data_IF_029320851028
#
_entry.id   IF_029320851028
#
_cell.length_a   1.000
_cell.length_b   1.000
_cell.length_c   1.000
_cell.angle_alpha   90.00
_cell.angle_beta   90.00
_cell.angle_gamma   90.00
#
_symmetry.space_group_name_H-M   'P 1'
#
loop_
_entity.id
_entity.type
_entity.pdbx_description
1 polymer ?
#
# COMPACT_ATOMS: atom_id res chain seq x y z
N UNK A 1 11.23 -3.07 -17.17
CA UNK A 1 10.74 -3.88 -16.53
C UNK A 1 9.96 -2.71 -15.37
N UNK A 2 8.48 -3.19 -14.76
CA UNK A 2 8.22 -2.73 -14.01
C UNK A 2 8.81 -2.30 -12.77
N UNK A 3 9.00 -1.19 -11.54
CA UNK A 3 9.77 -1.30 -10.48
C UNK A 3 8.34 -2.25 -9.54
N UNK A 4 8.31 -2.93 -8.90
CA UNK A 4 6.93 -3.55 -8.29
C UNK A 4 7.69 -3.08 -6.53
N UNK A 5 7.21 -2.48 -5.96
CA UNK A 5 7.13 -1.97 -4.54
C UNK A 5 6.69 -3.46 -3.74
N UNK A 6 8.09 -3.63 -2.66
CA UNK A 6 7.97 -4.32 -2.02
C UNK A 6 7.29 -4.72 -0.08
N UNK A 7 6.91 -5.37 0.40
CA UNK A 7 6.94 -5.03 2.01
C UNK A 7 7.50 -4.31 2.57
N UNK A 8 7.48 -3.28 3.31
CA UNK A 8 8.36 -2.29 3.92
C UNK A 8 8.81 -1.09 3.26
N UNK A 9 8.57 -1.24 1.89
CA UNK A 9 8.77 0.17 1.35
C UNK A 9 8.64 1.17 1.43
N UNK A 10 9.21 2.66 2.02
CA UNK A 10 8.67 3.93 2.59
C UNK A 10 8.25 4.42 1.08
N UNK A 11 7.15 4.81 0.83
CA UNK A 11 6.95 5.64 -1.04
C UNK A 11 6.34 6.78 0.12
N UNK A 12 6.95 7.80 -1.15
CA UNK A 12 6.67 9.36 -1.35
C UNK A 12 5.94 9.89 -2.14
N UNK A 13 4.95 10.73 -2.60
CA UNK A 13 4.62 11.25 -3.08
C UNK A 13 4.62 13.06 -3.51
N UNK A 14 4.80 13.66 -4.46
CA UNK A 14 4.63 14.82 -4.25
C UNK A 14 3.34 15.53 -4.65
N UNK A 15 3.22 16.31 -3.58
CA UNK A 15 1.41 17.14 -4.24
C UNK A 15 1.93 18.08 -4.24
N UNK A 16 0.25 18.27 -5.51
CA UNK A 16 -0.06 19.77 -5.84
C UNK A 16 0.53 20.96 -5.37
N UNK A 17 0.35 20.94 -4.03
CA UNK A 17 0.91 22.10 -3.35
C UNK A 17 2.25 21.96 -3.12
N UNK A 18 3.13 21.17 -3.96
CA UNK A 18 4.44 21.26 -3.84
C UNK A 18 5.42 20.51 -2.21
N UNK A 19 4.31 19.95 -1.44
CA UNK A 19 4.91 19.51 -0.44
C UNK A 19 4.50 17.91 -0.53
N UNK A 20 4.91 17.09 0.32
CA UNK A 20 5.00 15.31 0.13
C UNK A 20 4.22 15.11 0.59
N UNK A 21 3.73 13.64 1.08
CA UNK A 21 2.81 12.87 1.97
C UNK A 21 4.14 11.48 1.41
N UNK A 22 3.66 10.71 2.71
CA UNK A 22 4.65 9.40 3.12
C UNK A 22 3.37 8.38 3.18
N UNK A 23 4.22 6.98 3.02
CA UNK A 23 3.09 5.82 3.47
C UNK A 23 4.79 4.60 3.47
N UNK A 24 4.13 3.29 3.71
CA UNK A 24 4.94 2.36 3.65
C UNK A 24 3.53 1.04 3.02
N UNK A 25 4.38 0.59 2.41
CA UNK A 25 3.76 -0.77 1.32
C UNK A 25 3.31 -2.05 3.28
N UNK A 26 2.38 -2.55 3.23
CA UNK A 26 2.40 -3.06 4.37
C UNK A 26 2.69 -4.69 3.69
N UNK A 27 1.57 -5.36 2.78
CA UNK A 27 1.71 -6.64 1.66
C UNK A 27 1.56 -6.02 0.59
N UNK A 28 2.03 -7.19 -0.40
CA UNK A 28 1.69 -7.34 -1.88
C UNK A 28 0.71 -8.80 -1.64
N UNK A 29 -0.67 -8.09 -2.00
CA UNK A 29 -1.56 -8.92 -1.51
C UNK A 29 -1.37 -10.05 -3.00
N UNK A 30 -0.97 -9.76 -4.01
CA UNK A 30 -0.80 -10.64 -4.78
C UNK A 30 0.01 -12.33 -4.77
N UNK A 31 1.29 -11.53 -4.39
CA UNK A 31 2.41 -12.26 -3.89
C UNK A 31 2.29 -13.07 -2.53
N UNK A 32 1.53 -12.60 -1.65
CA UNK A 32 1.69 -12.93 -0.36
C UNK A 32 0.39 -13.74 -0.23
N UNK A 33 -1.18 -13.35 -0.61
CA UNK A 33 -2.27 -13.59 -0.28
C UNK A 33 -2.60 -15.35 -1.27
N UNK A 34 -2.36 -14.64 -2.82
CA UNK A 34 -3.18 -15.63 -3.82
C UNK A 34 -1.85 -16.41 -4.79
N UNK A 35 -0.50 -16.09 -4.41
CA UNK A 35 0.39 -17.55 -5.16
C UNK A 35 0.66 -18.12 -3.80
N UNK A 36 0.61 -17.92 -2.52
CA UNK A 36 1.12 -19.09 -1.03
C UNK A 36 -0.08 -19.62 -1.33
N UNK A 37 -1.42 -19.21 -1.98
CA UNK A 37 -2.88 -20.30 -1.68
C UNK A 37 -3.09 -19.72 -0.22
N UNK A 38 -2.81 -18.87 0.24
CA UNK A 38 -3.11 -18.44 1.99
C UNK A 38 -4.92 -17.97 1.95
N UNK A 39 -5.09 -17.64 0.49
CA UNK A 39 -6.86 -17.50 0.11
C UNK A 39 -6.90 -18.39 -0.52
N UNK A 40 -8.32 -18.79 -1.07
CA UNK A 40 -8.71 -19.68 -1.83
C UNK A 40 -9.31 -18.39 -2.85
N UNK A 41 -9.12 -18.67 -4.52
CA UNK A 41 -9.87 -17.96 -5.75
C UNK A 41 -10.51 -17.79 -5.90
N UNK A 42 -11.62 -18.01 -4.87
CA UNK A 42 -13.01 -17.70 -5.00
C UNK A 42 -13.80 -17.07 -3.78
N UNK A 43 -13.16 -16.90 -2.80
CA UNK A 43 -12.95 -15.47 -2.11
C UNK A 43 -13.34 -14.10 -2.97
N UNK A 44 -14.33 -14.04 -3.05
CA UNK A 44 -15.22 -12.91 -4.72
C UNK A 44 -14.38 -11.43 -3.85
N UNK A 45 -14.44 -11.19 -3.04
CA UNK A 45 -14.15 -9.95 -2.24
C UNK A 45 -12.92 -9.47 -2.30
N UNK A 46 -11.69 -10.16 -2.69
CA UNK A 46 -10.56 -10.33 -3.50
C UNK A 46 -10.21 -10.20 -4.53
N UNK A 47 -10.70 -10.64 -5.31
CA UNK A 47 -10.40 -11.20 -6.53
C UNK A 47 -10.57 -9.41 -7.47
N UNK A 48 -10.79 -8.79 -6.89
CA UNK A 48 -10.56 -7.41 -7.66
C UNK A 48 -9.46 -6.72 -7.20
N UNK A 49 -8.65 -6.88 -5.97
CA UNK A 49 -7.83 -6.30 -5.45
C UNK A 49 -6.02 -7.73 -5.76
N UNK A 50 -6.30 -8.40 -6.71
CA UNK A 50 -5.61 -9.51 -7.35
C UNK A 50 -4.03 -8.44 -7.70
N UNK A 51 -3.75 -7.23 -7.65
CA UNK A 51 -2.97 -6.45 -8.31
C UNK A 51 -3.06 -5.21 -7.33
N UNK A 52 -3.52 -5.78 -6.23
CA UNK A 52 -3.13 -4.28 -4.97
C UNK A 52 -2.03 -4.62 -4.06
N UNK A 53 -1.49 -3.63 -3.54
CA UNK A 53 -0.68 -3.21 -2.57
C UNK A 53 -1.44 -2.95 -0.77
N UNK A 54 -1.16 -3.66 0.19
CA UNK A 54 -1.97 -2.67 1.13
C UNK A 54 -0.66 -1.94 1.58
N UNK A 55 -1.55 -0.40 2.04
CA UNK A 55 -0.01 0.02 2.72
C UNK A 55 -0.88 0.95 3.64
N UNK A 56 -0.32 1.41 4.37
CA UNK A 56 -0.29 2.75 5.37
C UNK A 56 0.06 3.89 5.37
N UNK A 57 -0.10 5.02 5.67
CA UNK A 57 -0.12 6.53 5.26
C UNK A 57 0.00 6.92 6.79
N UNK A 58 0.87 7.98 6.61
CA UNK A 58 1.69 8.86 7.51
C UNK A 58 0.58 10.48 7.94
N UNK A 59 0.63 10.95 8.72
CA UNK A 59 -0.16 12.55 9.32
C UNK A 59 0.94 13.54 8.50
N UNK A 60 2.18 13.42 7.80
CA UNK A 60 2.99 14.24 7.92
C UNK A 60 2.62 14.66 6.72
N UNK A 61 2.59 16.02 6.52
CA UNK A 61 3.04 16.48 4.84
C UNK A 61 4.02 17.42 5.24
N UNK A 62 5.35 17.06 4.53
CA UNK A 62 6.45 17.80 4.88
C UNK A 62 7.01 18.84 3.06
N UNK A 63 8.20 19.97 3.76
CA UNK A 63 8.58 20.24 2.39
C UNK A 63 9.98 19.55 1.69
N UNK A 64 10.09 19.11 2.22
CA UNK A 64 11.01 17.94 2.25
C UNK A 64 10.33 16.41 1.42
N UNK A 65 11.40 15.80 0.77
CA UNK A 65 11.04 14.09 0.01
C UNK A 65 11.71 13.10 1.21
N UNK A 66 12.31 13.71 2.22
CA UNK A 66 12.95 13.00 3.32
C UNK A 66 12.02 12.90 4.21
N UNK A 67 12.11 10.99 4.33
CA UNK A 67 10.63 10.19 5.86
C UNK A 67 11.53 11.37 7.28
N UNK A 68 10.50 12.13 7.69
CA UNK A 68 10.17 12.76 9.20
C UNK A 68 10.96 11.96 10.32
N UNK A 69 11.29 12.16 11.02
CA UNK A 69 12.01 11.29 12.29
C UNK A 69 10.60 10.68 12.84
N UNK A 70 9.23 12.04 13.30
CA UNK A 70 8.51 11.85 13.85
C UNK A 70 7.21 11.75 12.72
N UNK A 71 6.01 10.82 13.02
CA UNK A 71 4.82 10.83 12.07
C UNK A 71 4.12 9.80 12.54
N UNK A 72 2.74 9.83 12.44
CA UNK A 72 1.97 8.95 12.85
C UNK A 72 1.30 7.96 12.33
N UNK A 73 0.79 6.90 11.84
CA UNK A 73 -0.46 6.33 11.36
C UNK A 73 -1.25 7.19 11.31
N UNK A 74 -2.29 7.59 9.72
CA UNK A 74 -3.37 7.60 9.76
C UNK A 74 -4.14 6.64 9.59
N UNK A 75 -3.72 6.18 8.57
CA UNK A 75 -4.20 5.07 7.43
C UNK A 75 -3.52 3.75 8.22
N UNK A 76 -4.60 2.62 8.73
CA UNK A 76 -3.44 1.90 8.97
C UNK A 76 -3.81 0.64 7.51
N UNK A 77 -4.40 0.55 7.00
CA UNK A 77 -4.47 -0.15 5.86
C UNK A 77 -5.93 -0.15 4.94
N UNK A 78 -4.97 0.41 3.55
CA UNK A 78 -5.29 0.98 2.45
C UNK A 78 -5.45 -0.07 1.16
N UNK A 79 -6.01 -0.81 0.45
CA UNK A 79 -5.87 -1.22 -0.60
C UNK A 79 -5.49 -0.46 -1.64
N UNK A 80 -4.43 -0.04 -2.69
CA UNK A 80 -3.67 0.61 -3.55
C UNK A 80 -3.51 -0.16 -4.91
N UNK A 81 -3.56 -0.13 -6.45
CA UNK A 81 -3.47 -0.38 -7.09
C UNK A 81 -2.09 -0.33 -7.91
N UNK A 82 -0.94 -1.17 -8.14
CA UNK A 82 0.03 -1.13 -8.72
C UNK A 82 0.58 0.06 -9.33
N UNK A 83 -0.46 0.44 -10.06
CA UNK A 83 -0.34 1.81 -10.87
C UNK A 83 0.58 2.76 -9.80
N UNK A 84 -0.03 2.86 -8.64
CA UNK A 84 0.69 3.95 -7.91
C UNK A 84 2.24 4.22 -8.23
N UNK A 85 3.08 2.81 -8.16
CA UNK A 85 4.18 3.15 -8.28
C UNK A 85 4.52 2.86 -10.01
N UNK A 86 3.62 3.10 -10.80
CA UNK A 86 4.48 3.15 -12.18
C UNK A 86 4.54 4.44 -12.07
N UNK A 87 5.78 4.80 -13.35
CA UNK A 87 6.33 6.31 -13.56
C UNK A 87 6.81 7.23 -12.51
N UNK A 88 7.05 6.17 -11.52
CA UNK A 88 7.95 7.06 -10.28
C UNK A 88 7.00 8.10 -9.54
N UNK A 89 5.47 7.80 -9.88
CA UNK A 89 4.59 8.65 -9.27
C UNK A 89 4.93 8.60 -7.75
N UNK A 90 4.75 7.41 -7.20
CA UNK A 90 5.20 6.58 -5.63
C UNK A 90 6.36 6.33 -5.80
N UNK A 91 7.32 7.39 -5.26
CA UNK A 91 9.31 7.10 -5.41
C UNK A 91 9.38 6.38 -3.70
N UNK A 92 9.91 5.55 -4.24
CA UNK A 92 10.78 4.38 -2.85
C UNK A 92 11.94 5.08 -2.34
N UNK A 93 11.29 5.71 -0.98
CA UNK A 93 12.53 6.23 -0.79
C UNK A 93 13.63 5.43 0.73
N UNK A 94 12.75 4.27 0.98
CA UNK A 94 13.73 3.50 2.07
C UNK A 94 12.78 2.52 1.93
N UNK A 95 13.25 1.44 3.10
CA UNK A 95 12.57 0.29 3.65
C UNK A 95 12.49 0.13 5.06
N UNK A 96 11.58 0.15 5.72
CA UNK A 96 10.89 -0.19 7.22
C UNK A 96 10.76 -1.78 7.34
N UNK A 97 11.39 -2.62 7.88
CA UNK A 97 10.52 -3.81 7.95
C UNK A 97 9.48 -4.05 8.67
N UNK A 98 8.48 -4.76 7.72
CA UNK A 98 7.21 -4.97 8.41
C UNK A 98 6.70 -6.54 8.83
N UNK A 99 6.36 -6.41 10.34
CA UNK A 99 5.89 -7.88 11.04
C UNK A 99 4.59 -8.26 10.38
N UNK A 100 4.64 -8.97 9.34
CA UNK A 100 3.03 -9.46 9.03
C UNK A 100 1.60 -9.78 9.54
N UNK A 101 2.42 -10.47 11.29
CA UNK A 101 1.53 -10.57 12.32
C UNK A 101 0.91 -9.65 12.83
N UNK A 102 1.03 -8.16 12.50
CA UNK A 102 1.22 -7.00 12.76
C UNK A 102 -0.38 -5.90 12.17
N UNK A 103 -0.30 -6.83 10.61
CA UNK A 103 -1.25 -6.28 9.83
C UNK A 103 -2.63 -6.69 10.64
N UNK A 104 -3.65 -5.47 10.31
CA UNK A 104 -4.51 -5.88 10.25
C UNK A 104 -5.61 -4.42 9.60
N UNK A 105 -6.33 -5.22 9.18
CA UNK A 105 -7.00 -4.25 7.78
C UNK A 105 -8.97 -4.34 8.27
N UNK A 106 -9.37 -3.21 7.92
CA UNK A 106 -10.44 -3.99 8.08
C UNK A 106 -11.35 -4.28 6.49
N UNK A 107 -12.19 -5.56 7.43
CA UNK A 107 -13.25 -6.05 6.22
C UNK A 107 -13.51 -5.47 5.14
N UNK A 108 -13.35 -5.26 3.59
CA UNK A 108 -13.91 -4.50 2.53
C UNK A 108 -15.16 -5.11 1.98
N UNK A 109 -16.16 -4.40 2.21
CA UNK A 109 -17.29 -4.99 1.50
C UNK A 109 -17.42 -4.12 0.69
N UNK A 110 -17.51 -5.46 -0.44
CA UNK A 110 -17.71 -4.91 -1.86
C UNK A 110 -19.02 -4.90 -2.09
N UNK A 111 -19.87 -4.20 -2.30
CA UNK A 111 -21.08 -4.08 -3.04
C UNK A 111 -21.45 -4.84 -4.13
N UNK A 112 -21.85 -5.56 -4.24
CA UNK A 112 -21.56 -6.01 -5.71
C UNK A 112 -23.42 -6.25 -6.46
N UNK A 113 -23.74 -5.33 -7.08
CA UNK A 113 -25.28 -5.24 -7.22
C UNK A 113 -24.68 -6.01 -8.93
N UNK A 114 -25.76 -7.02 -8.49
CA UNK A 114 -26.31 -7.68 -10.13
C UNK A 114 -27.43 -6.68 -10.58
N UNK A 115 -26.97 -6.44 -11.67
CA UNK A 115 -27.33 -6.10 -12.92
C UNK A 115 -28.26 -7.46 -13.82
#
# INVERSE_FOLDING_TARGET
MRKRAKPGDIFVEKLKTGHYMFGRVLMDIKEQCFKTKLVEKDVTNLRHVSICYLIEAYDTINDTSELPTDYNIVIKGICVDDMAFEDDVWQVIGNIPVDPSTIDFEEQISYYNKE
#
